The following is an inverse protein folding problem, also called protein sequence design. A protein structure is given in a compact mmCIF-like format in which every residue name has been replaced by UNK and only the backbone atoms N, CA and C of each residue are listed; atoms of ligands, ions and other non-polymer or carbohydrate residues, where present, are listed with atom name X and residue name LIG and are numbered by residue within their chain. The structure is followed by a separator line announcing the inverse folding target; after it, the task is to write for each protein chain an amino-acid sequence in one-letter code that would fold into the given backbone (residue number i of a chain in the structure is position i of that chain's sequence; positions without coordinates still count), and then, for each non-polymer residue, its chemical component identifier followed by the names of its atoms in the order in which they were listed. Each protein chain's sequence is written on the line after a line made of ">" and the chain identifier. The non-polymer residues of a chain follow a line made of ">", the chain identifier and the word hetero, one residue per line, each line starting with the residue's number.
data_IF_792635046970
#
_entry.id   IF_792635046970
#
_cell.length_a   1.000
_cell.length_b   1.000
_cell.length_c   1.000
_cell.angle_alpha   90.00
_cell.angle_beta   90.00
_cell.angle_gamma   90.00
#
_symmetry.space_group_name_H-M   'P 1'
#
loop_
_entity.id
_entity.type
_entity.pdbx_description
1 polymer ?
#
# COMPACT_ATOMS: atom_id res chain seq x y z
N UNK A 1 -3.77 60.72 -22.83
CA UNK A 1 -4.19 58.99 -22.64
C UNK A 1 -3.65 58.28 -21.40
N UNK A 2 -4.41 57.66 -20.38
CA UNK A 2 -4.47 56.71 -19.64
C UNK A 2 -3.48 55.53 -19.90
N UNK A 3 -2.47 55.75 -19.40
CA UNK A 3 -3.04 53.92 -18.61
C UNK A 3 -1.22 53.54 -17.71
N UNK A 4 -1.18 53.94 -16.21
CA UNK A 4 -0.43 53.11 -15.72
C UNK A 4 -0.80 51.74 -15.21
N UNK A 5 -0.19 50.60 -15.21
CA UNK A 5 -0.38 50.15 -14.14
C UNK A 5 0.93 48.48 -13.80
N UNK A 6 1.71 49.39 -12.84
CA UNK A 6 2.96 48.49 -12.59
C UNK A 6 2.41 46.96 -11.94
N UNK A 7 2.41 46.04 -12.23
CA UNK A 7 1.80 44.72 -11.48
C UNK A 7 3.05 43.33 -10.96
N UNK A 8 3.37 44.40 -10.03
CA UNK A 8 4.81 42.75 -9.20
C UNK A 8 3.40 42.49 -8.31
N UNK A 9 2.91 41.37 -8.44
CA UNK A 9 2.20 40.48 -7.78
C UNK A 9 3.29 39.83 -6.55
N UNK A 10 2.95 40.36 -5.54
CA UNK A 10 3.61 39.75 -3.99
C UNK A 10 2.40 38.83 -3.77
N UNK A 11 2.94 37.47 -3.94
CA UNK A 11 1.79 36.62 -3.24
C UNK A 11 2.89 36.45 -2.32
N UNK A 12 2.51 37.36 -0.80
CA UNK A 12 2.88 37.04 0.48
C UNK A 12 1.78 35.99 1.60
N UNK A 13 2.36 34.61 0.85
CA UNK A 13 1.77 33.24 1.82
C UNK A 13 2.31 33.15 3.08
N UNK A 14 1.95 34.03 4.19
CA UNK A 14 1.67 34.07 5.50
C UNK A 14 0.74 33.06 5.84
N UNK A 15 1.05 32.00 5.88
CA UNK A 15 0.12 30.71 6.55
C UNK A 15 0.40 30.31 7.92
N UNK A 16 -0.47 31.43 8.75
CA UNK A 16 -0.11 31.48 10.30
C UNK A 16 -1.05 30.53 10.94
N UNK A 17 -0.47 29.27 11.56
CA UNK A 17 -0.98 28.23 12.33
C UNK A 17 -0.80 28.34 13.47
N UNK A 18 -1.84 29.26 13.79
CA UNK A 18 -2.02 29.16 15.60
C UNK A 18 -3.11 28.54 16.01
N UNK A 19 -2.42 27.59 16.60
CA UNK A 19 -3.12 26.46 17.09
C UNK A 19 -2.85 26.37 18.69
N UNK A 20 -3.94 27.37 19.53
CA UNK A 20 -3.84 27.49 20.84
C UNK A 20 -4.86 26.56 21.91
N UNK A 21 -4.38 25.32 22.47
CA UNK A 21 -4.73 24.85 23.25
C UNK A 21 -6.25 24.07 23.41
N UNK A 22 -6.11 22.70 23.63
CA UNK A 22 -6.84 22.64 25.29
C UNK A 22 -5.75 21.38 25.86
N UNK A 23 -5.24 21.50 27.06
CA UNK A 23 -4.74 20.13 27.51
C UNK A 23 -5.58 19.78 28.61
N UNK A 24 -5.99 18.14 28.38
CA UNK A 24 -6.38 17.30 29.33
C UNK A 24 -5.55 16.23 29.42
N UNK A 25 -5.00 16.84 30.84
CA UNK A 25 -4.15 15.63 31.77
C UNK A 25 -5.01 14.41 32.05
N UNK A 26 -4.52 12.73 31.72
CA UNK A 26 -4.86 11.35 31.91
C UNK A 26 -4.18 10.89 31.30
N UNK A 27 -3.00 9.56 32.51
CA UNK A 27 -2.58 8.11 32.23
C UNK A 27 -1.59 7.98 31.30
N UNK A 28 -0.37 7.50 31.91
CA UNK A 28 0.78 7.23 30.72
C UNK A 28 0.61 6.05 30.80
N UNK A 29 -0.35 5.31 30.00
CA UNK A 29 -0.66 3.40 29.79
C UNK A 29 -1.34 3.45 28.38
N UNK A 30 -1.58 4.74 27.69
CA UNK A 30 -2.30 4.65 26.47
C UNK A 30 -1.19 5.80 25.25
N UNK A 31 0.07 5.56 25.30
CA UNK A 31 0.74 6.44 24.07
C UNK A 31 0.12 5.54 23.32
N UNK A 32 -0.94 6.25 22.46
CA UNK A 32 -1.56 6.58 21.22
C UNK A 32 -0.62 6.47 20.09
N UNK A 33 0.14 5.47 19.33
CA UNK A 33 0.85 5.96 18.34
C UNK A 33 0.49 6.73 17.48
N UNK A 34 1.36 7.47 17.16
CA UNK A 34 1.25 9.22 16.66
C UNK A 34 0.78 8.92 15.34
N UNK A 35 0.12 9.48 14.72
CA UNK A 35 -0.73 9.35 12.88
C UNK A 35 0.16 8.92 12.00
N UNK A 36 1.17 9.73 12.22
CA UNK A 36 2.58 9.84 11.08
C UNK A 36 3.14 8.14 11.11
N UNK A 37 3.33 7.75 12.53
CA UNK A 37 3.75 6.59 12.35
C UNK A 37 2.93 5.33 12.01
N UNK A 38 1.39 5.44 12.38
CA UNK A 38 0.49 4.62 11.89
C UNK A 38 0.52 4.91 10.58
N UNK A 39 0.74 5.78 9.75
CA UNK A 39 0.89 6.14 8.21
C UNK A 39 1.95 5.72 7.70
N UNK A 40 3.22 5.69 8.21
CA UNK A 40 4.20 4.63 7.43
C UNK A 40 4.16 3.17 8.05
N UNK A 41 3.63 3.23 8.75
CA UNK A 41 3.95 1.43 9.38
C UNK A 41 2.50 0.83 8.01
N UNK A 42 1.52 1.33 7.62
CA UNK A 42 0.33 1.52 6.75
C UNK A 42 1.19 1.05 5.58
N UNK A 43 2.10 1.76 4.86
CA UNK A 43 2.90 2.45 3.60
C UNK A 43 3.97 1.16 3.80
N UNK A 44 4.79 0.79 4.65
CA UNK A 44 5.42 -0.40 5.00
C UNK A 44 5.12 -1.74 5.10
N UNK A 45 3.88 -1.86 5.66
CA UNK A 45 2.98 -3.14 5.37
C UNK A 45 3.30 -3.19 4.14
N UNK A 46 1.99 -2.71 3.21
CA UNK A 46 1.66 -2.46 1.78
C UNK A 46 2.92 -2.86 0.96
N UNK A 47 4.18 -2.02 1.59
CA UNK A 47 5.22 -2.44 0.29
C UNK A 47 5.74 -4.04 0.77
N UNK A 48 5.79 -4.08 2.28
CA UNK A 48 6.44 -5.70 2.30
C UNK A 48 5.36 -6.41 1.45
N UNK A 49 4.08 -6.34 1.63
CA UNK A 49 2.90 -7.58 0.91
C UNK A 49 3.39 -7.24 -0.50
N UNK A 50 3.91 -6.30 -1.46
CA UNK A 50 4.25 -6.16 -2.70
C UNK A 50 5.41 -7.10 -3.02
N UNK A 51 6.32 -6.85 -2.07
CA UNK A 51 7.43 -7.67 -2.07
C UNK A 51 7.26 -8.89 -2.11
N UNK A 52 6.68 -9.52 -1.19
CA UNK A 52 6.21 -10.83 -1.41
C UNK A 52 5.42 -11.64 -2.52
N UNK A 53 4.11 -10.53 -3.16
CA UNK A 53 3.83 -10.95 -3.84
C UNK A 53 4.53 -10.72 -5.44
N UNK A 54 5.39 -9.86 -5.71
CA UNK A 54 6.16 -9.80 -6.34
C UNK A 54 7.91 -10.93 -6.55
N UNK A 55 7.76 -11.40 -5.15
CA UNK A 55 8.93 -12.59 -5.41
C UNK A 55 8.17 -13.67 -6.04
N UNK A 56 6.93 -13.83 -5.57
CA UNK A 56 6.07 -15.70 -5.74
C UNK A 56 5.66 -15.28 -7.49
N UNK A 57 5.40 -14.13 -7.93
CA UNK A 57 5.43 -13.91 -9.44
C UNK A 57 6.69 -14.15 -10.31
N UNK A 58 7.83 -13.53 -9.75
CA UNK A 58 9.36 -14.25 -10.64
C UNK A 58 9.83 -15.57 -10.07
N UNK A 59 9.24 -15.96 -9.33
CA UNK A 59 9.52 -17.36 -9.04
C UNK A 59 8.61 -18.30 -10.12
N UNK A 60 7.51 -18.35 -10.30
CA UNK A 60 6.32 -18.71 -10.47
C UNK A 60 7.12 -18.58 -12.42
N UNK A 61 7.24 -17.34 -13.03
CA UNK A 61 7.82 -16.66 -13.85
C UNK A 61 9.35 -17.76 -14.67
N UNK A 62 10.06 -17.84 -13.49
CA UNK A 62 11.28 -18.23 -13.46
C UNK A 62 11.68 -19.94 -13.76
N UNK A 63 10.24 -20.22 -12.82
CA UNK A 63 10.36 -22.29 -12.87
C UNK A 63 10.18 -22.43 -14.58
N UNK A 64 9.02 -21.68 -14.83
CA UNK A 64 8.42 -22.21 -16.66
C UNK A 64 9.04 -21.57 -17.61
N UNK A 65 9.94 -20.46 -17.30
CA UNK A 65 10.80 -20.13 -18.52
C UNK A 65 12.39 -21.63 -18.37
N UNK A 66 12.87 -21.90 -17.53
CA UNK A 66 13.58 -22.87 -17.49
C UNK A 66 13.14 -24.72 -18.17
N UNK A 67 11.80 -24.38 -18.66
CA UNK A 67 11.21 -25.69 -19.00
C UNK A 67 10.79 -25.25 -20.45
N UNK A 68 9.99 -23.68 -20.55
CA UNK A 68 9.86 -23.43 -22.14
C UNK A 68 10.18 -21.71 -22.24
N UNK A 69 11.31 -21.35 -23.37
CA UNK A 69 12.33 -20.38 -23.25
C UNK A 69 11.57 -19.38 -23.93
N UNK A 70 10.14 -19.35 -23.96
CA UNK A 70 9.09 -17.86 -24.62
C UNK A 70 7.93 -17.90 -23.30
N UNK A 71 7.47 -16.83 -22.67
CA UNK A 71 6.33 -16.58 -21.91
C UNK A 71 5.51 -16.35 -22.18
N UNK A 72 5.09 -16.70 -23.32
CA UNK A 72 3.74 -16.80 -24.17
C UNK A 72 3.39 -17.98 -24.42
N UNK A 73 4.28 -18.97 -23.97
CA UNK A 73 3.80 -20.55 -23.50
C UNK A 73 3.05 -20.54 -22.20
N UNK A 74 3.37 -19.65 -20.87
CA UNK A 74 2.56 -20.19 -19.66
C UNK A 74 1.34 -20.83 -19.93
N UNK A 75 0.94 -22.21 -19.57
CA UNK A 75 0.05 -22.38 -18.95
C UNK A 75 -1.12 -21.62 -18.74
N UNK A 76 -1.78 -21.48 -18.81
CA UNK A 76 -3.21 -20.67 -18.77
C UNK A 76 -3.52 -20.31 -17.26
N UNK A 77 -3.59 -21.67 -16.65
CA UNK A 77 -4.08 -21.40 -14.82
C UNK A 77 -2.62 -20.74 -14.53
N UNK A 78 -1.79 -20.89 -14.97
CA UNK A 78 -0.19 -19.76 -14.15
C UNK A 78 -0.56 -18.61 -14.75
N UNK A 79 -1.10 -18.34 -15.97
CA UNK A 79 -0.89 -16.77 -16.16
C UNK A 79 -2.41 -16.26 -15.31
N UNK A 80 -3.51 -16.57 -14.85
CA UNK A 80 -3.95 -15.81 -14.09
C UNK A 80 -3.52 -15.83 -12.89
N UNK A 81 -3.00 -16.76 -12.36
CA UNK A 81 -2.86 -16.66 -10.85
C UNK A 81 -1.28 -15.50 -10.75
N UNK A 82 -0.70 -15.41 -11.55
CA UNK A 82 0.28 -13.97 -12.03
C UNK A 82 -0.52 -12.80 -12.77
N UNK A 83 -1.48 -12.66 -12.96
CA UNK A 83 -2.60 -11.58 -12.96
C UNK A 83 -3.08 -10.86 -11.87
N UNK A 84 -3.72 -12.30 -10.86
CA UNK A 84 -3.99 -12.00 -9.72
C UNK A 84 -3.18 -11.40 -8.83
N UNK A 85 -1.85 -11.89 -8.69
CA UNK A 85 -0.56 -11.48 -7.78
C UNK A 85 -0.72 -9.84 -8.57
N UNK A 86 -0.74 -9.28 -9.79
CA UNK A 86 -0.32 -8.08 -10.16
C UNK A 86 -1.41 -7.46 -9.68
N UNK A 87 -2.47 -7.40 -10.01
CA UNK A 87 -3.97 -7.06 -9.54
C UNK A 87 -3.78 -6.53 -7.94
N UNK A 88 -3.26 -7.64 -7.44
CA UNK A 88 -3.25 -6.91 -5.81
C UNK A 88 -2.12 -6.07 -5.36
N UNK A 89 -1.31 -6.02 -6.24
CA UNK A 89 0.15 -5.39 -6.57
C UNK A 89 -0.14 -3.70 -6.74
N UNK A 90 -1.09 -3.64 -7.75
CA UNK A 90 -1.65 -2.53 -8.65
C UNK A 90 -2.48 -1.59 -7.29
N UNK A 91 -3.58 -2.67 -6.83
CA UNK A 91 -4.24 -2.11 -5.65
C UNK A 91 -3.47 -1.46 -4.77
N UNK A 92 -2.87 -1.97 -4.27
CA UNK A 92 -1.78 -1.90 -2.58
C UNK A 92 -0.95 -0.49 -3.23
N UNK A 93 -0.31 -0.19 -4.41
CA UNK A 93 0.31 0.71 -4.83
C UNK A 93 -0.68 2.23 -4.90
N UNK A 94 -2.11 1.67 -5.48
CA UNK A 94 -3.21 3.05 -5.43
C UNK A 94 -3.42 3.32 -3.87
N UNK A 95 -3.51 2.34 -3.02
CA UNK A 95 -3.87 2.82 -1.75
C UNK A 95 -2.46 3.64 -1.05
N UNK A 96 -1.47 2.85 -1.48
CA UNK A 96 -0.07 4.46 -1.01
C UNK A 96 -0.21 5.15 -1.94
N UNK A 97 -0.33 5.67 -2.64
CA UNK A 97 -0.85 6.62 -3.58
C UNK A 97 -2.00 7.51 -2.79
N UNK A 98 -3.03 6.82 -2.41
CA UNK A 98 -4.32 7.85 -1.82
C UNK A 98 -3.82 7.93 -0.28
N UNK A 99 -2.91 7.46 0.65
CA UNK A 99 -2.42 7.91 1.80
C UNK A 99 -1.65 8.93 1.81
N UNK A 100 -0.47 8.67 0.94
CA UNK A 100 0.41 9.93 0.17
C UNK A 100 -0.08 11.50 0.29
N UNK A 101 -1.42 11.23 -0.57
CA UNK A 101 -2.10 12.34 -0.93
C UNK A 101 -2.65 12.86 0.07
N UNK A 102 -2.74 12.13 1.28
CA UNK A 102 -3.34 12.50 2.70
C UNK A 102 -4.81 12.17 2.84
N UNK A 103 -5.44 10.82 1.72
CA UNK A 103 -6.52 10.00 2.55
C UNK A 103 -5.86 8.94 3.62
N UNK A 104 -5.85 9.36 4.83
CA UNK A 104 -5.08 8.29 5.17
C UNK A 104 -6.23 7.00 5.83
N UNK A 105 -6.93 7.26 5.34
CA UNK A 105 -8.25 5.90 5.77
C UNK A 105 -8.53 4.94 4.68
N UNK A 106 -7.91 5.38 3.80
CA UNK A 106 -7.43 4.59 1.92
C UNK A 106 -7.28 3.17 2.48
N UNK A 107 -8.03 2.17 1.64
CA UNK A 107 -8.13 0.64 2.19
C UNK A 107 -7.42 0.55 0.69
N UNK A 108 -6.74 -0.57 0.78
CA UNK A 108 -6.56 -1.58 -0.78
C UNK A 108 -8.16 -2.08 -1.15
N UNK A 109 -8.27 -2.57 -2.49
CA UNK A 109 -9.36 -2.30 -3.08
C UNK A 109 -9.17 -4.23 -2.90
N UNK A 110 -8.94 -5.06 -3.00
CA UNK A 110 -8.19 -6.26 -2.75
C UNK A 110 -7.61 -6.79 -0.98
N UNK A 111 -8.36 -7.09 -0.42
CA UNK A 111 -8.45 -7.35 0.95
C UNK A 111 -8.23 -8.86 1.47
N UNK A 112 -8.85 -9.50 0.88
CA UNK A 112 -8.55 -10.76 0.73
C UNK A 112 -7.40 -11.74 0.31
N UNK A 113 -6.81 -12.51 0.73
CA UNK A 113 -5.61 -13.14 0.14
C UNK A 113 -5.71 -14.21 -1.12
N UNK A 114 -4.91 -14.21 -2.19
CA UNK A 114 -5.17 -14.64 -3.30
C UNK A 114 -5.10 -15.89 -3.09
N UNK A 115 -6.44 -16.18 -3.75
CA UNK A 115 -7.44 -18.02 -3.68
C UNK A 115 -5.95 -19.04 -4.20
N UNK A 116 -5.77 -19.96 -3.56
CA UNK A 116 -5.10 -21.32 -3.77
C UNK A 116 -5.16 -21.95 -5.12
N UNK A 117 -5.52 -22.00 -6.66
CA UNK A 117 -5.25 -22.72 -7.19
C UNK A 117 -4.25 -23.75 -7.02
N UNK A 118 -3.60 -24.81 -6.31
CA UNK A 118 -3.10 -25.97 -6.18
C UNK A 118 -2.77 -26.54 -4.82
N UNK A 119 -3.11 -28.04 -4.89
CA UNK A 119 -2.80 -28.24 -3.69
C UNK A 119 -1.25 -28.48 -3.21
N UNK A 120 -0.54 -27.77 -3.00
CA UNK A 120 1.06 -27.89 -2.26
C UNK A 120 1.10 -26.92 -1.11
N UNK A 121 1.40 -27.80 0.11
CA UNK A 121 1.45 -27.39 1.24
C UNK A 121 3.16 -27.30 1.83
N UNK A 122 2.31 -26.22 2.89
CA UNK A 122 3.77 -26.09 3.47
C UNK A 122 5.14 -24.63 2.83
N UNK A 123 5.03 -23.55 3.36
CA UNK A 123 5.20 -22.96 4.13
C UNK A 123 5.78 -21.48 4.00
N UNK A 124 5.69 -20.98 2.64
CA UNK A 124 5.86 -19.48 1.98
C UNK A 124 4.93 -18.87 1.30
N UNK A 125 3.61 -19.70 1.72
CA UNK A 125 2.25 -19.42 1.70
C UNK A 125 1.22 -18.71 2.94
N UNK A 126 1.71 -19.34 4.32
CA UNK A 126 1.53 -18.86 5.37
C UNK A 126 1.79 -17.53 5.67
N UNK A 127 3.01 -17.15 5.12
CA UNK A 127 3.00 -15.59 5.30
C UNK A 127 2.30 -14.62 4.85
N UNK A 128 2.18 -14.62 3.38
CA UNK A 128 1.15 -13.84 2.59
C UNK A 128 -0.23 -13.60 3.49
N UNK A 129 -0.25 -15.20 4.12
CA UNK A 129 -2.38 -14.92 4.43
C UNK A 129 -2.10 -14.62 5.68
N UNK A 130 -1.17 -14.36 6.53
CA UNK A 130 -0.73 -13.77 8.03
C UNK A 130 -0.65 -12.50 7.35
N UNK A 131 -0.23 -11.89 6.48
CA UNK A 131 0.32 -10.19 5.86
C UNK A 131 -1.06 -9.84 5.50
N UNK A 132 -1.96 -10.49 4.81
CA UNK A 132 -3.47 -10.12 4.47
C UNK A 132 -4.39 -10.04 5.69
N UNK A 133 -4.13 -10.69 7.10
CA UNK A 133 -4.53 -10.66 7.89
C UNK A 133 -4.59 -9.31 8.83
N UNK A 134 -2.82 -9.50 8.92
CA UNK A 134 -2.36 -7.85 10.05
C UNK A 134 -2.43 -7.25 8.82
N UNK A 135 -2.88 -6.84 7.74
CA UNK A 135 -3.56 -5.78 7.18
C UNK A 135 -4.53 -5.44 7.19
N UNK A 136 -5.43 -6.24 7.32
CA UNK A 136 -6.67 -6.14 7.24
C UNK A 136 -7.27 -5.51 8.93
N UNK A 137 -6.64 -6.11 9.94
CA UNK A 137 -6.66 -4.89 11.04
C UNK A 137 -5.80 -4.15 11.32
N UNK A 138 -4.65 -3.35 10.59
CA UNK A 138 -4.25 -2.35 10.64
C UNK A 138 -4.91 -1.65 9.96
N UNK A 139 -5.90 -2.03 8.78
CA UNK A 139 -6.43 -0.95 8.47
C UNK A 139 -7.84 -0.69 8.72
N UNK A 140 -8.25 -1.84 9.40
CA UNK A 140 -9.07 -1.77 10.49
C UNK A 140 -9.47 -0.32 11.40
N UNK A 141 -8.61 -0.70 12.40
CA UNK A 141 -8.49 -0.04 13.66
C UNK A 141 -7.40 1.20 13.48
N UNK A 142 -6.74 1.50 12.46
CA UNK A 142 -6.04 2.95 11.91
C UNK A 142 -6.46 3.45 10.82
#
# INVERSE_FOLDING_TARGET
>A
MNAAIDRSGNINNNINFNNTANGITNSPADALVPISEQVQYKVQLLLHINSVLLARVIHMTNTISKEHNDLSKLPEPIQVIIQEHLKRVHSNLQCISQINQGYIRSKPSLQEPPDHTSNNPQQSHDVLAKLYLLMNRVFEFW
#
